data_IF_627698926622
#
_entry.id   IF_627698926622
#
_cell.length_a   1.000
_cell.length_b   1.000
_cell.length_c   1.000
_cell.angle_alpha   90.00
_cell.angle_beta   90.00
_cell.angle_gamma   90.00
#
_symmetry.space_group_name_H-M   'P 1'
#
loop_
_entity.id
_entity.type
_entity.pdbx_description
1 polymer ?
#
# COMPACT_ATOMS: atom_id res chain seq x y z
N UNK A 1 -25.57 -9.07 12.62
CA UNK A 1 -24.30 -8.96 12.44
C UNK A 1 -23.88 -7.82 11.29
N UNK A 2 -22.92 -7.32 11.45
CA UNK A 2 -23.03 -5.89 10.40
C UNK A 2 -21.88 -6.62 9.33
N UNK A 3 -22.71 -6.51 8.11
CA UNK A 3 -21.77 -7.43 7.23
C UNK A 3 -20.21 -6.80 6.33
N UNK A 4 -20.24 -5.19 7.07
CA UNK A 4 -18.80 -4.63 6.54
C UNK A 4 -18.09 -4.61 7.96
N UNK A 5 -18.33 -5.13 8.87
CA UNK A 5 -17.33 -4.95 9.83
C UNK A 5 -15.92 -5.66 9.67
N UNK A 6 -14.87 -5.15 10.01
CA UNK A 6 -13.46 -4.83 9.72
C UNK A 6 -12.91 -5.69 10.73
N UNK A 7 -12.83 -6.87 10.95
CA UNK A 7 -11.68 -7.70 12.20
C UNK A 7 -10.61 -7.85 12.25
N UNK A 8 -10.02 -7.13 13.21
CA UNK A 8 -8.34 -7.26 12.87
C UNK A 8 -8.39 -8.35 15.01
N UNK A 9 -7.44 -9.54 14.76
CA UNK A 9 -7.62 -10.40 15.87
C UNK A 9 -6.01 -10.40 16.10
N UNK A 10 -5.76 -10.61 17.42
CA UNK A 10 -4.94 -11.08 18.03
C UNK A 10 -4.38 -12.87 17.88
N UNK A 11 -3.08 -13.03 17.55
CA UNK A 11 -3.05 -14.29 17.87
C UNK A 11 -1.39 -14.52 18.04
N UNK A 12 -1.35 -15.53 19.29
CA UNK A 12 -0.17 -15.91 20.31
C UNK A 12 0.66 -16.90 19.68
N UNK A 13 0.45 -17.43 18.36
CA UNK A 13 0.83 -18.62 17.76
C UNK A 13 0.74 -18.77 16.35
N UNK A 14 1.07 -19.48 15.44
CA UNK A 14 1.05 -19.30 14.27
C UNK A 14 -0.34 -20.48 14.03
N UNK A 15 -0.58 -21.52 14.62
CA UNK A 15 -1.81 -22.63 14.58
C UNK A 15 -3.32 -21.60 15.07
N UNK A 16 -2.80 -20.61 15.89
CA UNK A 16 -4.19 -19.91 16.52
C UNK A 16 -4.23 -18.89 15.35
N UNK A 17 -3.38 -18.40 14.55
CA UNK A 17 -3.50 -17.24 13.02
C UNK A 17 -4.18 -18.15 12.16
N UNK A 18 -4.00 -19.31 11.77
CA UNK A 18 -5.18 -20.14 11.05
C UNK A 18 -6.39 -20.32 11.36
N UNK A 19 -6.89 -20.85 12.80
CA UNK A 19 -7.68 -20.68 13.31
C UNK A 19 -9.06 -19.35 13.42
N UNK A 20 -7.77 -18.20 13.24
CA UNK A 20 -9.00 -16.61 13.47
C UNK A 20 -9.47 -16.14 12.17
N UNK A 21 -8.08 -16.55 11.07
CA UNK A 21 -8.51 -16.49 9.73
C UNK A 21 -9.80 -17.27 9.42
N UNK A 22 -10.08 -18.94 9.92
CA UNK A 22 -11.11 -19.21 9.74
C UNK A 22 -12.60 -18.82 10.26
N UNK A 23 -12.62 -18.47 11.58
CA UNK A 23 -13.31 -18.15 12.41
C UNK A 23 -14.15 -16.46 11.63
N UNK A 24 -13.31 -15.88 10.44
CA UNK A 24 -13.69 -14.76 9.83
C UNK A 24 -13.16 -13.41 10.08
N UNK A 25 -11.91 -13.71 10.48
CA UNK A 25 -10.88 -12.58 10.69
C UNK A 25 -10.52 -11.57 9.61
N UNK A 26 -10.63 -10.63 9.46
CA UNK A 26 -9.98 -10.02 7.88
C UNK A 26 -8.52 -9.82 8.26
N UNK A 27 -7.86 -9.70 9.50
CA UNK A 27 -6.15 -9.57 9.60
C UNK A 27 -6.15 -10.21 11.56
N UNK A 28 -4.96 -11.08 11.32
CA UNK A 28 -4.49 -11.58 12.49
C UNK A 28 -2.87 -11.10 12.51
N UNK A 29 -2.97 -10.40 13.86
CA UNK A 29 -1.55 -10.17 13.85
C UNK A 29 -0.87 -11.06 15.26
N UNK A 30 0.55 -11.44 15.14
CA UNK A 30 1.13 -12.26 16.18
C UNK A 30 2.22 -11.40 16.88
N UNK A 31 1.92 -10.45 17.65
CA UNK A 31 2.83 -9.45 18.37
C UNK A 31 4.19 -9.97 18.85
N UNK A 32 4.61 -11.46 19.04
CA UNK A 32 5.76 -11.98 19.37
C UNK A 32 6.48 -12.25 17.97
N UNK A 33 5.81 -12.89 17.03
CA UNK A 33 6.17 -13.17 15.51
C UNK A 33 6.78 -11.98 14.90
N UNK A 34 5.99 -11.06 14.82
CA UNK A 34 6.62 -9.57 14.71
C UNK A 34 7.33 -8.91 14.86
N UNK A 35 7.80 -9.17 16.38
CA UNK A 35 8.30 -8.57 17.63
C UNK A 35 10.02 -9.44 16.89
N UNK A 36 9.56 -10.46 17.21
CA UNK A 36 10.87 -11.63 16.39
C UNK A 36 11.52 -11.37 15.48
N UNK A 37 10.72 -11.66 14.04
CA UNK A 37 11.19 -11.10 12.26
C UNK A 37 11.90 -9.79 13.11
N UNK A 38 11.02 -8.22 13.34
CA UNK A 38 11.82 -6.99 13.68
C UNK A 38 13.07 -6.88 14.19
N UNK A 39 13.18 -8.16 15.25
CA UNK A 39 14.42 -7.82 15.96
C UNK A 39 15.83 -7.93 15.20
N UNK A 40 15.56 -9.54 14.54
CA UNK A 40 16.25 -10.07 13.19
C UNK A 40 16.38 -9.63 12.41
N UNK A 41 15.74 -8.28 11.50
CA UNK A 41 15.59 -7.45 10.49
C UNK A 41 16.43 -6.40 11.13
N UNK A 42 16.59 -6.07 12.76
CA UNK A 42 17.30 -4.99 12.70
C UNK A 42 18.97 -5.09 12.94
N UNK A 43 19.12 -6.66 13.41
CA UNK A 43 20.80 -7.33 13.41
C UNK A 43 21.23 -7.22 11.66
N UNK A 44 20.06 -7.81 11.17
CA UNK A 44 20.74 -7.63 9.75
C UNK A 44 20.33 -6.75 9.08
N UNK A 45 19.50 -5.86 9.04
CA UNK A 45 19.59 -4.56 7.68
C UNK A 45 19.03 -3.37 8.72
N UNK A 46 19.91 -2.89 9.63
CA UNK A 46 19.66 -1.60 10.81
C UNK A 46 18.82 -0.66 9.59
N UNK A 47 19.72 0.07 8.59
CA UNK A 47 19.34 1.15 8.08
C UNK A 47 17.87 0.78 6.92
N UNK A 48 17.96 -0.19 6.62
CA UNK A 48 16.17 -0.56 6.53
C UNK A 48 15.25 -0.48 6.99
N UNK A 49 15.68 -1.15 8.49
CA UNK A 49 14.37 -0.91 9.63
C UNK A 49 14.41 0.78 9.63
N UNK A 50 15.41 0.90 10.18
CA UNK A 50 15.33 2.97 10.30
C UNK A 50 14.60 3.59 9.02
N UNK A 51 15.19 3.00 7.74
CA UNK A 51 14.14 3.77 7.25
C UNK A 51 12.62 3.74 7.11
N UNK A 52 12.40 2.57 7.09
CA UNK A 52 10.75 1.84 7.30
C UNK A 52 9.91 2.46 8.10
N UNK A 53 10.89 3.02 9.39
CA UNK A 53 10.31 3.20 10.49
C UNK A 53 9.65 5.23 10.24
N UNK A 54 10.61 5.57 9.59
CA UNK A 54 10.69 7.10 8.93
C UNK A 54 9.34 7.03 7.91
N UNK A 55 9.25 5.91 7.25
CA UNK A 55 8.21 6.21 6.15
C UNK A 55 6.89 5.82 6.86
N UNK A 56 7.13 4.68 7.78
CA UNK A 56 5.52 4.37 8.41
C UNK A 56 4.78 4.75 9.46
N UNK A 57 5.64 5.89 10.36
CA UNK A 57 5.39 6.89 11.71
C UNK A 57 4.54 7.10 11.37
N UNK A 58 4.58 8.00 9.91
CA UNK A 58 3.53 8.82 9.84
C UNK A 58 3.82 10.55 10.17
N UNK A 59 5.54 10.39 11.08
CA UNK A 59 5.56 11.75 12.12
C UNK A 59 5.67 12.94 10.95
N UNK A 60 5.54 13.24 9.90
CA UNK A 60 4.83 14.14 9.13
C UNK A 60 6.07 15.51 8.63
N UNK A 61 6.93 14.82 8.65
CA UNK A 61 8.13 16.05 8.39
C UNK A 61 8.70 15.57 6.84
N UNK A 62 8.94 14.82 6.10
CA UNK A 62 10.00 14.36 5.31
C UNK A 62 9.47 12.90 4.05
N UNK A 63 8.99 12.00 4.60
CA UNK A 63 8.54 11.10 3.42
C UNK A 63 7.56 10.51 3.95
N UNK A 64 6.48 9.59 3.11
CA UNK A 64 5.47 8.64 3.53
C UNK A 64 4.94 8.16 2.56
N UNK A 65 4.44 6.60 2.56
CA UNK A 65 4.05 5.73 2.17
C UNK A 65 2.17 6.05 2.37
N UNK A 66 1.89 6.20 0.97
CA UNK A 66 0.41 6.51 0.69
C UNK A 66 -0.03 5.26 -0.35
N UNK A 67 -1.67 5.36 0.31
CA UNK A 67 -2.31 4.27 -0.40
C UNK A 67 -3.36 5.78 -1.61
N UNK A 68 -3.18 4.94 -2.96
CA UNK A 68 -3.96 6.22 -3.85
C UNK A 68 -5.07 5.30 -4.59
N UNK A 69 -6.01 5.65 -4.46
CA UNK A 69 -7.36 5.06 -4.94
C UNK A 69 -7.78 5.45 -6.36
N UNK A 70 -7.50 4.64 -7.72
CA UNK A 70 -7.73 5.64 -8.89
C UNK A 70 -9.40 5.51 -9.05
N UNK A 71 -10.34 6.92 -8.84
CA UNK A 71 -10.89 6.93 -9.41
C UNK A 71 -11.49 6.87 -10.47
N UNK A 72 -13.08 6.66 -11.07
CA UNK A 72 -13.88 7.40 -12.06
C UNK A 72 -14.04 8.58 -11.89
N UNK A 73 -13.04 8.91 -13.85
CA UNK A 73 -12.80 10.57 -14.24
C UNK A 73 -11.01 11.27 -13.26
N UNK A 74 -10.86 10.18 -13.09
CA UNK A 74 -9.06 10.80 -12.70
C UNK A 74 -8.33 11.04 -14.33
N UNK A 75 -7.66 11.72 -13.99
CA UNK A 75 -6.64 12.64 -14.96
C UNK A 75 -5.55 11.47 -15.93
N UNK A 76 -5.62 10.59 -14.84
CA UNK A 76 -4.84 9.45 -15.08
C UNK A 76 -5.43 8.15 -15.57
N UNK A 77 -6.05 7.71 -15.28
CA UNK A 77 -7.19 6.62 -15.93
C UNK A 77 -6.89 6.24 -17.27
N UNK A 78 -6.38 5.21 -17.31
CA UNK A 78 -6.15 4.96 -18.87
C UNK A 78 -5.03 5.36 -19.66
N UNK A 79 -4.13 5.60 -19.02
CA UNK A 79 -3.39 5.98 -19.45
C UNK A 79 -1.69 5.27 -18.77
N UNK A 80 -0.82 5.09 -19.74
CA UNK A 80 0.51 4.50 -18.96
C UNK A 80 1.21 4.96 -17.55
N UNK A 81 1.68 4.41 -17.09
CA UNK A 81 2.59 5.56 -16.38
C UNK A 81 3.34 6.56 -16.35
N UNK A 82 4.51 5.74 -17.53
CA UNK A 82 4.81 6.97 -18.60
C UNK A 82 4.54 8.23 -19.44
N UNK A 83 2.79 7.89 -19.88
CA UNK A 83 2.05 9.09 -20.50
C UNK A 83 1.37 9.97 -18.91
N UNK A 84 1.06 9.08 -17.59
CA UNK A 84 0.67 10.27 -16.80
C UNK A 84 2.04 10.79 -15.77
N UNK A 85 2.99 10.41 -16.32
CA UNK A 85 4.21 11.49 -15.75
C UNK A 85 3.70 11.84 -14.29
N UNK A 86 3.73 10.57 -13.92
CA UNK A 86 3.64 11.14 -11.73
C UNK A 86 4.78 11.60 -11.44
N UNK A 87 6.14 10.85 -11.16
CA UNK A 87 7.03 11.66 -10.93
C UNK A 87 7.47 12.60 -11.28
N UNK A 88 7.32 13.51 -12.80
CA UNK A 88 7.90 14.23 -13.28
C UNK A 88 7.16 15.69 -12.84
N UNK A 89 5.73 15.05 -12.88
CA UNK A 89 4.50 15.70 -12.12
C UNK A 89 4.78 16.26 -10.52
N UNK A 90 4.47 15.65 -9.74
CA UNK A 90 4.48 15.27 -8.33
C UNK A 90 5.38 15.04 -7.13
N UNK A 91 6.78 14.56 -8.71
CA UNK A 91 8.30 14.34 -7.48
C UNK A 91 7.68 13.04 -6.78
N UNK A 92 6.75 12.36 -6.82
CA UNK A 92 6.61 10.83 -6.12
C UNK A 92 6.95 9.84 -7.15
N UNK A 93 7.67 8.78 -6.23
CA UNK A 93 7.58 7.51 -6.53
C UNK A 93 6.69 6.58 -6.52
N UNK A 94 6.27 6.18 -7.55
CA UNK A 94 4.96 4.71 -7.58
C UNK A 94 5.95 3.03 -7.04
N UNK A 95 5.85 2.73 -6.11
CA UNK A 95 6.31 1.48 -5.51
C UNK A 95 5.60 0.25 -5.93
N UNK A 96 3.96 -0.02 -5.85
CA UNK A 96 3.54 -0.68 -6.60
C UNK A 96 2.09 -0.52 -7.25
N UNK A 97 1.33 -1.23 -7.96
CA UNK A 97 0.34 -1.14 -8.42
C UNK A 97 -0.28 -2.20 -8.23
N UNK A 98 -1.64 -2.04 -7.91
CA UNK A 98 -2.68 -3.33 -7.54
C UNK A 98 -3.99 -3.45 -8.83
N UNK A 99 -4.20 -4.20 -9.46
CA UNK A 99 -4.96 -4.33 -10.54
C UNK A 99 -6.29 -4.77 -9.84
N UNK A 100 -7.42 -4.65 -10.31
CA UNK A 100 -8.88 -5.29 -10.23
C UNK A 100 -8.43 -6.38 -11.29
N UNK A 101 -8.97 -7.51 -11.00
CA UNK A 101 -9.84 -8.57 -11.82
C UNK A 101 -10.64 -8.03 -12.91
N UNK A 102 -11.44 -9.18 -13.72
CA UNK A 102 -12.22 -8.60 -14.78
C UNK A 102 -13.77 -8.97 -13.54
N UNK A 103 -13.68 -9.60 -12.60
CA UNK A 103 -14.57 -9.40 -11.42
C UNK A 103 -14.77 -8.26 -10.38
N UNK A 104 -13.81 -7.33 -10.22
CA UNK A 104 -13.80 -6.48 -9.66
C UNK A 104 -12.98 -6.47 -8.35
N UNK A 105 -12.61 -8.20 -8.02
CA UNK A 105 -11.80 -8.92 -7.10
C UNK A 105 -10.18 -8.07 -7.14
N UNK A 106 -9.65 -7.66 -5.74
CA UNK A 106 -8.57 -7.21 -5.98
C UNK A 106 -7.49 -8.96 -6.56
N UNK A 107 -6.29 -8.40 -7.28
CA UNK A 107 -5.67 -8.90 -8.23
C UNK A 107 -3.98 -8.92 -7.36
N UNK A 108 -2.98 -9.84 -7.83
CA UNK A 108 -1.54 -9.46 -7.06
C UNK A 108 -1.46 -7.81 -6.90
N UNK A 109 -0.27 -7.83 -6.72
CA UNK A 109 0.46 -6.80 -6.58
C UNK A 109 1.49 -6.76 -7.52
N UNK A 110 1.58 -5.56 -8.75
CA UNK A 110 3.13 -5.04 -9.43
C UNK A 110 3.79 -4.21 -9.07
N UNK A 111 4.84 -5.22 -8.30
CA UNK A 111 6.17 -3.99 -7.94
C UNK A 111 7.13 -3.35 -8.66
N UNK A 112 7.67 -2.44 -8.15
CA UNK A 112 8.21 -1.75 -9.26
C UNK A 112 7.60 -1.55 -10.99
N UNK A 113 6.34 -1.03 -10.95
CA UNK A 113 5.86 -1.00 -12.00
C UNK A 113 6.77 -0.54 -13.23
N UNK A 114 6.62 -1.05 -14.33
CA UNK A 114 6.96 -0.33 -15.58
C UNK A 114 6.52 0.89 -16.14
N UNK A 115 7.11 1.56 -17.20
CA UNK A 115 6.95 2.39 -17.50
C UNK A 115 5.20 2.53 -18.33
N UNK A 116 5.60 1.39 -19.35
CA UNK A 116 4.58 1.05 -20.37
C UNK A 116 2.88 0.39 -19.05
N UNK A 117 2.95 0.27 -18.27
CA UNK A 117 2.00 -0.25 -17.32
C UNK A 117 0.89 0.50 -16.95
N UNK A 118 -0.28 -0.06 -17.69
CA UNK A 118 -1.81 1.03 -17.36
C UNK A 118 -2.40 1.41 -16.59
N UNK A 119 -2.77 2.44 -16.11
CA UNK A 119 -3.07 2.74 -14.48
C UNK A 119 -4.78 2.51 -15.27
N UNK A 120 -5.91 1.75 -14.46
CA UNK A 120 -7.21 1.66 -14.34
C UNK A 120 -7.82 2.72 -13.34
N UNK A 121 -9.12 2.60 -13.65
CA UNK A 121 -10.12 2.58 -12.98
C UNK A 121 -10.36 1.63 -11.66
N UNK A 122 -10.49 2.12 -10.27
CA UNK A 122 -10.45 0.82 -9.46
C UNK A 122 -8.83 0.90 -8.69
N UNK A 123 -7.89 0.64 -9.56
CA UNK A 123 -6.90 0.22 -9.51
C UNK A 123 -6.03 0.90 -7.86
N UNK A 124 -5.61 0.37 -7.39
CA UNK A 124 -4.37 1.25 -5.74
C UNK A 124 -2.98 0.88 -5.91
N UNK A 125 -2.75 2.04 -5.99
CA UNK A 125 -1.20 2.64 -6.31
C UNK A 125 -0.72 3.07 -4.71
N UNK A 126 0.66 2.09 -4.48
CA UNK A 126 1.39 2.37 -3.25
C UNK A 126 2.78 3.67 -3.92
N UNK A 127 2.34 4.70 -3.37
CA UNK A 127 3.49 5.81 -3.30
C UNK A 127 4.61 6.49 -2.46
N UNK A 128 5.58 6.82 -2.58
CA UNK A 128 6.29 7.55 -1.55
C UNK A 128 6.82 8.86 -1.94
N UNK A 129 6.52 9.55 -0.95
CA UNK A 129 6.69 11.30 -0.89
C UNK A 129 6.54 12.15 -0.02
N UNK A 130 6.88 13.07 0.01
CA UNK A 130 6.04 14.20 0.92
C UNK A 130 4.85 14.64 0.84
N UNK A 131 4.26 15.23 1.66
CA UNK A 131 2.90 15.60 2.12
C UNK A 131 2.15 16.18 1.03
N UNK A 132 3.02 17.12 0.51
CA UNK A 132 3.03 18.38 -0.86
C UNK A 132 2.98 17.39 -2.43
N UNK A 133 3.81 16.60 -2.14
CA UNK A 133 3.67 16.18 -3.05
C UNK A 133 2.54 14.54 -3.27
N UNK A 134 1.95 14.37 -1.95
CA UNK A 134 1.09 13.30 -2.10
C UNK A 134 -0.33 14.08 -2.50
N UNK A 135 -0.26 15.47 -1.72
CA UNK A 135 -1.86 16.51 -1.84
C UNK A 135 -1.89 16.41 -3.64
N UNK A 136 -0.61 16.36 -4.17
CA UNK A 136 -1.15 16.83 -6.21
C UNK A 136 -1.75 15.49 -6.43
N UNK A 137 -0.66 14.00 -6.24
CA UNK A 137 -1.27 13.00 -6.80
C UNK A 137 -2.52 12.89 -6.54
N UNK A 138 -3.32 13.40 -5.24
CA UNK A 138 -4.99 13.56 -5.19
C UNK A 138 -5.54 13.86 -5.64
N UNK A 139 -5.21 14.72 -6.50
CA UNK A 139 -6.22 16.01 -7.07
C UNK A 139 -6.05 14.89 -8.96
N UNK A 140 -5.16 14.78 -9.20
CA UNK A 140 -4.54 13.67 -10.10
C UNK A 140 -6.03 12.72 -10.24
N UNK A 141 -5.64 11.85 -9.20
CA UNK A 141 -6.10 10.72 -8.54
C UNK A 141 -7.77 10.39 -8.73
N UNK A 142 -8.62 11.51 -8.71
CA UNK A 142 -10.05 12.31 -8.46
C UNK A 142 -10.31 12.72 -9.54
N UNK A 143 -11.85 12.60 -9.12
CA UNK A 143 -12.65 13.44 -10.44
C UNK A 143 -12.39 14.94 -10.28
#
# INVERSE_FOLDING_TARGET
>A
LQPNLNIVARAYDEQTMQKLYIAGADHVVSPNLTGGIRMAAMMLRPEVVSFLDVVTRGDGLTLRLEEIRIHAGSTIAGKTLSEARIPQKTGLIVIAIRHLDQRGREGPWSYNPGPQEEVRVGDVMIVMGNTDQIVLLHREAQP
#
